data_IF_715354408231
#
_entry.id   IF_715354408231
#
_cell.length_a   1.000
_cell.length_b   1.000
_cell.length_c   1.000
_cell.angle_alpha   90.00
_cell.angle_beta   90.00
_cell.angle_gamma   90.00
#
_symmetry.space_group_name_H-M   'P 1'
#
loop_
_entity.id
_entity.type
_entity.pdbx_description
1 polymer ?
#
# COMPACT_ATOMS: atom_id res chain seq x y z
N UNK A 1 8.13 11.44 2.75
CA UNK A 1 9.50 10.40 2.95
C UNK A 1 9.38 9.82 1.91
N UNK A 2 11.15 9.10 1.38
CA UNK A 2 11.43 8.22 0.57
C UNK A 2 11.38 6.55 0.84
N UNK A 3 10.42 5.89 0.11
CA UNK A 3 10.82 4.60 0.01
C UNK A 3 11.88 4.90 -1.15
N UNK A 4 12.65 3.36 -1.23
CA UNK A 4 13.98 3.39 -1.91
C UNK A 4 13.76 2.18 -2.46
N UNK A 5 13.16 1.84 -3.82
CA UNK A 5 12.80 0.13 -4.48
C UNK A 5 14.38 -0.66 -4.50
N UNK A 6 14.08 -1.84 -4.90
CA UNK A 6 15.13 -2.57 -4.82
C UNK A 6 15.82 -2.78 -6.41
N UNK A 7 15.10 -1.96 -7.14
CA UNK A 7 15.49 -1.86 -8.49
C UNK A 7 15.79 -0.07 -8.94
N UNK A 8 16.32 0.33 -8.19
CA UNK A 8 17.15 1.82 -7.89
C UNK A 8 15.84 2.47 -8.42
N UNK A 9 14.95 2.37 -8.20
CA UNK A 9 14.12 3.61 -8.00
C UNK A 9 13.47 4.13 -6.50
N UNK A 10 13.36 5.55 -7.18
CA UNK A 10 12.92 6.13 -5.18
C UNK A 10 11.29 6.89 -5.96
N UNK A 11 10.39 6.83 -4.69
CA UNK A 11 8.94 7.30 -4.42
C UNK A 11 8.77 8.15 -3.08
N UNK A 12 8.32 8.60 -3.75
CA UNK A 12 7.55 9.69 -2.10
C UNK A 12 6.49 8.95 -1.82
N UNK A 13 6.97 8.79 -0.20
CA UNK A 13 5.37 7.80 0.99
C UNK A 13 5.04 8.68 1.88
N UNK A 14 3.72 8.73 1.85
CA UNK A 14 3.23 8.88 2.89
C UNK A 14 3.06 7.92 4.22
N UNK A 15 2.55 7.88 5.99
CA UNK A 15 1.92 6.91 6.61
C UNK A 15 0.27 6.22 5.76
N UNK A 16 0.33 5.73 5.91
CA UNK A 16 -1.29 4.65 5.20
C UNK A 16 -2.22 5.42 6.01
N UNK A 17 -2.98 5.65 5.50
CA UNK A 17 -4.48 6.11 5.76
C UNK A 17 -5.51 4.74 6.40
N UNK A 18 -6.20 5.53 7.27
CA UNK A 18 -7.24 4.36 7.51
C UNK A 18 -8.46 3.85 6.32
N UNK A 19 -8.32 4.44 5.20
CA UNK A 19 -8.93 4.13 4.11
C UNK A 19 -7.91 3.16 3.24
N UNK A 20 -6.74 2.83 3.23
CA UNK A 20 -5.64 2.00 2.55
C UNK A 20 -5.88 0.99 4.13
N UNK A 21 -5.66 1.30 5.04
CA UNK A 21 -5.68 0.39 6.32
C UNK A 21 -6.92 -0.57 6.22
N UNK A 22 -7.75 -0.09 5.65
CA UNK A 22 -9.46 -1.18 5.31
C UNK A 22 -9.27 -1.80 4.29
N UNK A 23 -7.94 -1.89 3.46
CA UNK A 23 -7.80 -2.47 2.31
C UNK A 23 -6.91 -3.62 3.08
N UNK A 24 -5.97 -3.16 3.80
CA UNK A 24 -5.17 -4.46 4.44
C UNK A 24 -3.95 -3.57 5.49
N UNK A 25 -4.73 -4.00 7.18
CA UNK A 25 -4.07 -3.69 8.31
C UNK A 25 -2.61 -3.55 8.44
N UNK A 26 -2.10 -4.12 7.97
CA UNK A 26 -0.42 -4.02 7.81
C UNK A 26 -0.11 -3.32 7.07
N UNK A 27 -0.85 -2.36 6.48
CA UNK A 27 -0.06 -1.42 5.41
C UNK A 27 0.97 -0.35 6.50
N UNK A 28 1.92 0.23 6.12
CA UNK A 28 2.21 1.22 6.89
C UNK A 28 2.66 1.89 5.96
N UNK A 29 2.86 2.35 4.61
CA UNK A 29 3.11 3.39 3.86
C UNK A 29 2.16 3.73 2.78
N UNK A 30 1.62 4.13 1.87
CA UNK A 30 1.23 4.39 0.98
C UNK A 30 1.79 5.61 -0.17
N UNK A 31 1.82 5.42 -1.10
CA UNK A 31 1.85 6.42 -2.11
C UNK A 31 0.95 6.62 -3.44
N UNK A 32 0.84 7.38 -4.01
CA UNK A 32 -0.47 7.66 -5.21
C UNK A 32 0.54 7.78 -7.11
N UNK A 33 -0.15 6.75 -7.43
CA UNK A 33 0.76 6.13 -8.41
C UNK A 33 -0.13 6.55 -9.41
N UNK A 34 -1.16 7.59 -9.41
CA UNK A 34 -2.22 8.26 -10.61
C UNK A 34 -3.11 7.81 -10.87
N UNK A 35 -2.55 6.10 -11.43
CA UNK A 35 -4.02 5.34 -11.48
C UNK A 35 -3.82 4.14 -10.96
N UNK A 36 -3.24 4.18 -9.75
CA UNK A 36 -3.37 3.88 -8.34
C UNK A 36 -2.77 3.78 -7.06
N UNK A 37 -3.11 3.56 -5.66
CA UNK A 37 -2.69 3.63 -4.32
C UNK A 37 -1.92 2.02 -4.29
N UNK A 38 -0.48 2.73 -4.22
CA UNK A 38 0.86 1.77 -4.05
C UNK A 38 0.82 1.74 -2.48
N UNK A 39 0.55 0.37 -1.91
CA UNK A 39 0.46 -0.09 -0.41
C UNK A 39 1.92 -0.71 0.35
N UNK A 40 2.96 -0.13 0.86
CA UNK A 40 4.11 -0.77 1.37
C UNK A 40 3.64 -1.54 2.76
N UNK A 41 3.71 -2.89 2.86
CA UNK A 41 3.57 -3.68 3.93
C UNK A 41 4.99 -3.92 4.72
N UNK A 42 5.11 -3.99 5.78
CA UNK A 42 6.53 -4.60 6.75
C UNK A 42 6.27 -6.12 6.00
N UNK A 43 7.85 -6.04 5.63
CA UNK A 43 8.35 -7.89 5.65
C UNK A 43 9.52 -8.05 6.11
N UNK A 44 9.02 -9.08 6.74
CA UNK A 44 10.29 -10.40 7.56
C UNK A 44 11.42 -10.64 6.25
N UNK A 45 11.18 -10.34 5.10
CA UNK A 45 12.03 -10.95 4.24
C UNK A 45 13.57 -10.10 4.06
N UNK A 46 14.41 -11.25 4.96
CA UNK A 46 16.06 -11.11 5.00
C UNK A 46 16.58 -11.25 3.63
N UNK A 47 16.12 -11.98 2.38
CA UNK A 47 16.75 -11.41 1.44
C UNK A 47 15.73 -11.58 0.09
N UNK A 48 16.18 -11.04 -0.91
CA UNK A 48 15.19 -10.60 -2.09
C UNK A 48 14.98 -11.53 -2.98
N UNK A 49 13.92 -12.38 -3.42
CA UNK A 49 14.20 -13.04 -4.80
C UNK A 49 14.46 -12.54 -6.28
N UNK A 50 15.05 -13.16 -6.73
CA UNK A 50 15.59 -12.36 -7.86
C UNK A 50 14.46 -12.48 -8.71
N UNK A 51 13.98 -11.15 -9.44
CA UNK A 51 12.62 -10.61 -10.28
C UNK A 51 12.15 -10.35 -9.16
N UNK A 52 11.88 -10.14 -8.18
CA UNK A 52 11.48 -9.61 -7.30
C UNK A 52 11.50 -8.25 -6.33
N UNK A 53 12.59 -7.28 -6.77
CA UNK A 53 12.97 -6.49 -7.06
C UNK A 53 12.44 -4.99 -6.99
N UNK A 54 11.78 -5.00 -7.84
CA UNK A 54 10.58 -4.22 -7.88
C UNK A 54 9.51 -3.48 -7.48
N UNK A 55 9.42 -5.05 -6.47
CA UNK A 55 7.93 -4.58 -5.23
C UNK A 55 8.72 -4.96 -3.85
N UNK A 56 10.02 -4.62 -3.78
CA UNK A 56 10.43 -4.32 -2.75
C UNK A 56 10.97 -3.29 -2.21
N UNK A 57 10.90 -2.80 -1.43
CA UNK A 57 11.12 -1.08 -0.54
C UNK A 57 11.76 -0.91 0.59
N UNK A 58 13.04 -0.39 0.81
CA UNK A 58 12.94 0.38 1.76
C UNK A 58 12.87 1.54 2.58
N UNK A 59 12.66 1.88 3.68
CA UNK A 59 11.76 2.79 4.42
C UNK A 59 12.97 2.66 5.75
N UNK A 60 13.38 3.77 6.24
CA UNK A 60 14.42 3.88 7.03
C UNK A 60 14.87 2.74 7.62
N UNK A 61 15.58 2.15 6.64
CA UNK A 61 16.51 0.48 7.26
C UNK A 61 15.26 -0.35 7.26
N UNK A 62 14.37 -0.61 7.75
CA UNK A 62 13.27 -1.63 7.67
C UNK A 62 12.61 -1.88 6.28
N UNK A 63 12.39 -3.15 5.61
CA UNK A 63 11.73 -3.58 4.56
C UNK A 63 10.80 -3.91 4.34
N UNK A 64 10.20 -3.76 3.14
CA UNK A 64 8.79 -3.27 3.01
C UNK A 64 8.28 -4.07 1.46
N UNK A 65 7.10 -5.14 1.17
CA UNK A 65 6.63 -5.01 -0.26
C UNK A 65 5.33 -4.78 0.14
N UNK A 66 5.04 -4.49 -1.14
CA UNK A 66 4.42 -3.43 -2.21
C UNK A 66 3.18 -4.19 -2.79
N UNK A 67 1.71 -3.71 -2.57
CA UNK A 67 0.47 -4.88 -2.57
C UNK A 67 -0.06 -3.01 -3.78
N UNK A 68 -0.52 -3.37 -4.56
CA UNK A 68 -1.56 -2.17 -5.07
C UNK A 68 -3.03 -2.51 -5.16
N UNK A 69 -3.76 -1.50 -4.85
CA UNK A 69 -4.90 -1.12 -4.78
C UNK A 69 -5.87 -0.16 -5.40
N UNK A 70 -7.23 -0.11 -5.59
CA UNK A 70 -7.59 1.20 -6.20
C UNK A 70 -7.14 2.54 -5.99
N UNK A 71 -7.65 3.62 -7.35
CA UNK A 71 -7.07 5.50 -6.50
C UNK A 71 -7.43 5.44 -5.23
N UNK A 72 -6.65 6.05 -4.51
CA UNK A 72 -7.20 6.60 -3.53
C UNK A 72 -8.56 7.08 -2.93
N UNK A 73 -9.13 8.33 -4.14
CA UNK A 73 -10.40 8.97 -4.01
C UNK A 73 -11.37 7.79 -4.38
N UNK A 74 -10.93 6.89 -4.77
CA UNK A 74 -11.92 5.43 -4.92
C UNK A 74 -12.61 4.86 -3.52
N UNK A 75 -11.46 4.45 -3.03
CA UNK A 75 -11.15 4.11 -2.15
C UNK A 75 -12.09 5.00 -0.54
N UNK A 76 -11.80 6.26 -1.00
CA UNK A 76 -12.33 7.24 0.08
C UNK A 76 -13.59 7.40 0.03
N UNK A 77 -14.17 7.19 -1.20
CA UNK A 77 -15.71 7.33 -2.11
C UNK A 77 -16.35 5.64 -1.26
N UNK A 78 -15.93 4.78 -1.93
CA UNK A 78 -16.05 4.00 -1.19
C UNK A 78 -16.80 3.26 -0.03
N UNK A 79 -15.33 3.81 0.81
CA UNK A 79 -15.56 3.50 2.55
C UNK A 79 -16.14 4.99 3.28
N UNK A 80 -15.59 5.73 2.78
CA UNK A 80 -16.41 7.01 2.99
C UNK A 80 -17.73 7.13 3.74
N UNK A 81 -18.63 6.74 2.78
CA UNK A 81 -20.20 6.43 2.18
C UNK A 81 -20.24 5.00 3.42
N UNK A 82 -19.60 4.94 3.89
CA UNK A 82 -20.37 3.53 4.97
C UNK A 82 -21.20 4.37 6.28
N UNK A 83 -21.81 5.09 5.69
CA UNK A 83 -23.13 5.82 6.84
C UNK A 83 -24.16 4.74 6.28
N UNK A 84 -24.86 4.05 4.87
CA UNK A 84 -26.04 3.52 4.92
C UNK A 84 -26.06 2.44 3.76
N UNK A 85 -25.37 1.76 3.49
CA UNK A 85 -25.73 0.42 2.78
C UNK A 85 -25.03 -0.61 3.59
N UNK A 86 -25.82 -1.94 3.71
CA UNK A 86 -26.03 -2.97 4.51
C UNK A 86 -24.79 -3.72 3.55
N UNK A 87 -23.95 -4.36 3.88
CA UNK A 87 -23.26 -5.02 3.42
C UNK A 87 -24.55 -6.55 3.29
N UNK A 88 -24.91 -6.41 2.18
CA UNK A 88 -25.88 -8.04 1.86
C UNK A 88 -24.42 -9.14 2.10
N UNK A 89 -24.49 -9.54 2.86
CA UNK A 89 -23.61 -11.48 3.17
C UNK A 89 -23.90 -12.10 2.26
N UNK A 90 -23.52 -11.97 1.34
CA UNK A 90 -23.49 -13.58 0.24
C UNK A 90 -23.04 -14.77 1.19
N UNK A 91 -23.75 -14.92 2.34
CA UNK A 91 -23.87 -16.17 3.15
C UNK A 91 -24.52 -16.17 4.31
#
# INVERSE_FOLDING_TARGET
>A
MRAYCMDGRVIDVVQADKYVKWVDKEAAYMADAGTYTLMLIPSDKTEIEAGHEYETYKVNEEMYESCLTSKHDELVKFYGRHTLHEQLSLF
#
